data_IF_654630825075
#
_entry.id   IF_654630825075
#
_cell.length_a   1.000
_cell.length_b   1.000
_cell.length_c   1.000
_cell.angle_alpha   90.00
_cell.angle_beta   90.00
_cell.angle_gamma   90.00
#
_symmetry.space_group_name_H-M   'P 1'
#
loop_
_entity.id
_entity.type
_entity.pdbx_description
1 polymer ?
#
# COMPACT_ATOMS: atom_id res chain seq x y z
N UNK A 1 -11.84 -9.09 4.12
CA UNK A 1 -12.46 -8.03 2.87
C UNK A 1 -11.42 -7.33 2.31
N UNK A 2 -11.61 -6.98 1.08
CA UNK A 2 -9.77 -6.58 0.42
C UNK A 2 -10.68 -4.94 -0.42
N UNK A 3 -10.11 -4.14 -0.11
CA UNK A 3 -10.56 -2.77 -0.16
C UNK A 3 -9.45 -1.43 -0.19
N UNK A 4 -9.31 -0.65 -0.87
CA UNK A 4 -8.49 0.31 -1.18
C UNK A 4 -8.36 1.40 0.51
N UNK A 5 -7.00 2.07 0.97
CA UNK A 5 -6.70 2.95 1.64
C UNK A 5 -7.82 3.69 1.89
N UNK A 6 -9.21 3.52 2.62
CA UNK A 6 -9.86 4.52 3.72
C UNK A 6 -9.84 4.31 5.18
N UNK A 7 -9.76 5.82 5.88
CA UNK A 7 -9.87 6.14 6.90
C UNK A 7 -11.32 5.90 7.69
N UNK A 8 -12.34 6.20 6.65
CA UNK A 8 -13.74 6.24 7.36
C UNK A 8 -14.26 4.46 7.37
N UNK A 9 -13.50 3.98 6.67
CA UNK A 9 -13.71 2.40 6.40
C UNK A 9 -13.27 1.80 8.07
N UNK A 10 -11.82 1.83 7.86
CA UNK A 10 -10.98 1.54 9.14
C UNK A 10 -11.74 1.61 10.28
N UNK A 11 -12.43 2.72 10.88
CA UNK A 11 -13.14 3.52 11.46
C UNK A 11 -14.17 3.24 12.18
N UNK A 12 -15.24 3.06 10.99
CA UNK A 12 -16.23 2.39 10.58
C UNK A 12 -15.84 0.65 11.22
N UNK A 13 -15.48 0.23 10.86
CA UNK A 13 -15.10 -1.35 10.97
C UNK A 13 -14.81 -1.46 12.72
N UNK A 14 -13.68 -0.64 13.50
CA UNK A 14 -13.80 -0.60 14.41
C UNK A 14 -14.77 -0.34 15.17
N UNK A 15 -15.58 0.96 15.10
CA UNK A 15 -16.65 1.26 15.84
C UNK A 15 -17.73 0.16 15.81
N UNK A 16 -17.69 -0.80 14.83
CA UNK A 16 -18.93 -1.83 14.48
C UNK A 16 -18.51 -3.21 15.04
N UNK A 17 -17.28 -3.50 15.99
CA UNK A 17 -16.65 -4.08 16.29
C UNK A 17 -17.12 -5.91 15.29
N UNK A 18 -16.66 -5.02 14.23
CA UNK A 18 -16.52 -6.39 13.43
C UNK A 18 -15.03 -6.69 12.96
N UNK A 19 -14.52 -7.65 13.53
CA UNK A 19 -13.41 -8.80 13.81
C UNK A 19 -12.99 -9.27 12.24
N UNK A 20 -13.74 -8.56 11.03
CA UNK A 20 -13.02 -8.84 10.04
C UNK A 20 -11.88 -8.18 9.92
N UNK A 21 -10.78 -9.25 8.83
CA UNK A 21 -10.22 -8.98 8.48
C UNK A 21 -10.08 -8.09 7.12
N UNK A 22 -9.81 -6.81 7.54
CA UNK A 22 -10.01 -5.58 6.42
C UNK A 22 -8.37 -5.67 5.42
N UNK A 23 -7.72 -6.58 4.38
CA UNK A 23 -6.80 -6.49 3.85
C UNK A 23 -6.94 -5.39 2.62
N UNK A 24 -5.66 -4.23 2.34
CA UNK A 24 -5.61 -3.65 1.44
C UNK A 24 -5.65 -4.14 0.07
N UNK A 25 -6.26 -3.63 -0.80
CA UNK A 25 -5.99 -4.24 -2.16
C UNK A 25 -5.13 -3.47 -3.30
N UNK A 26 -4.15 -4.66 -3.59
CA UNK A 26 -2.42 -4.67 -3.54
C UNK A 26 -2.58 -3.88 -5.58
N UNK A 27 -3.56 -4.29 -5.98
CA UNK A 27 -3.81 -3.54 -7.35
C UNK A 27 -4.01 -2.18 -7.20
N UNK A 28 -5.13 -1.67 -6.18
CA UNK A 28 -5.07 -0.09 -5.78
C UNK A 28 -3.95 0.52 -4.95
N UNK A 29 -2.97 -0.11 -4.48
CA UNK A 29 -1.97 0.01 -3.95
C UNK A 29 -1.35 0.53 -5.01
N UNK A 30 -0.75 -0.60 -5.73
CA UNK A 30 0.21 -0.37 -6.94
C UNK A 30 -0.30 1.22 -7.94
N UNK A 31 -1.33 1.69 -8.23
CA UNK A 31 -1.96 2.29 -8.71
C UNK A 31 -1.81 3.86 -8.37
N UNK A 32 -1.73 3.57 -6.97
CA UNK A 32 -2.18 4.99 -6.26
C UNK A 32 -0.38 5.49 -6.01
N UNK A 33 0.32 4.71 -5.78
CA UNK A 33 2.00 4.38 -5.92
C UNK A 33 2.34 5.35 -7.44
N UNK A 34 1.81 4.78 -8.20
CA UNK A 34 1.93 5.00 -9.87
C UNK A 34 1.98 6.39 -10.40
N UNK A 35 0.38 6.78 -9.68
CA UNK A 35 0.36 7.93 -10.15
C UNK A 35 0.72 9.37 -9.54
N UNK A 36 1.70 9.14 -8.62
CA UNK A 36 3.25 10.17 -7.91
C UNK A 36 4.32 9.76 -8.82
N UNK A 37 4.36 8.67 -9.24
CA UNK A 37 5.92 8.18 -9.56
C UNK A 37 6.25 9.11 -10.70
N UNK A 38 6.98 9.48 -11.58
CA UNK A 38 7.70 9.74 -12.59
C UNK A 38 7.47 8.42 -13.74
N UNK A 39 6.77 9.11 -14.81
CA UNK A 39 6.64 7.63 -15.87
C UNK A 39 8.03 7.30 -16.36
N UNK A 40 9.82 7.95 -16.15
CA UNK A 40 10.80 6.81 -16.35
C UNK A 40 11.09 6.26 -14.76
N UNK A 41 10.33 6.13 -13.98
CA UNK A 41 11.02 5.58 -12.95
C UNK A 41 10.02 4.36 -12.02
N UNK A 42 8.79 4.06 -13.15
CA UNK A 42 7.84 3.47 -12.47
C UNK A 42 8.51 2.27 -12.87
N UNK A 43 9.30 1.73 -13.41
CA UNK A 43 9.89 0.29 -13.63
C UNK A 43 10.71 0.14 -12.65
N UNK A 44 11.73 0.77 -12.16
CA UNK A 44 12.60 0.65 -11.07
C UNK A 44 11.38 0.69 -9.64
N UNK A 45 10.57 1.61 -9.28
CA UNK A 45 9.68 1.24 -7.80
C UNK A 45 8.95 -0.32 -8.45
N UNK A 46 8.65 -0.43 -9.64
CA UNK A 46 7.65 -1.62 -9.37
C UNK A 46 8.46 -2.82 -9.21
N UNK A 47 9.58 -2.57 -9.76
CA UNK A 47 10.51 -4.09 -9.27
C UNK A 47 10.91 -3.82 -7.76
N UNK A 48 11.03 -3.04 -6.94
CA UNK A 48 11.23 -2.41 -5.55
C UNK A 48 10.39 -3.01 -4.68
N UNK A 49 9.06 -2.62 -5.65
CA UNK A 49 7.61 -3.31 -4.79
C UNK A 49 7.79 -4.91 -4.88
N UNK A 50 7.48 -5.51 -6.09
CA UNK A 50 7.50 -6.81 -6.18
C UNK A 50 8.34 -7.54 -4.97
N UNK A 51 9.46 -7.25 -5.39
CA UNK A 51 10.65 -7.86 -4.39
C UNK A 51 10.22 -7.97 -2.64
N UNK A 52 9.61 -6.46 -2.42
CA UNK A 52 8.80 -6.90 -1.22
C UNK A 52 7.79 -7.53 -0.52
N UNK A 53 6.98 -7.56 -1.82
CA UNK A 53 5.98 -8.37 -1.46
C UNK A 53 6.66 -9.84 -2.00
N UNK A 54 7.57 -10.34 -2.32
CA UNK A 54 7.77 -11.38 -2.36
C UNK A 54 8.56 -11.89 -1.40
N UNK A 55 8.69 -11.38 -0.29
CA UNK A 55 9.69 -11.53 1.24
C UNK A 55 8.35 -12.27 1.97
N UNK A 56 9.03 -13.41 2.14
CA UNK A 56 7.96 -14.66 3.48
C UNK A 56 7.53 -13.47 4.77
N UNK A 57 7.89 -12.69 4.58
CA UNK A 57 7.69 -12.05 6.16
C UNK A 57 6.76 -11.11 6.33
N UNK A 58 5.43 -11.18 7.38
CA UNK A 58 4.25 -10.37 7.49
C UNK A 58 4.75 -9.32 8.08
N UNK A 59 5.66 -8.85 7.67
CA UNK A 59 5.65 -7.58 8.27
C UNK A 59 6.17 -6.34 7.04
N UNK A 60 5.72 -6.94 5.81
CA UNK A 60 5.83 -6.76 4.54
C UNK A 60 4.69 -5.46 4.42
N UNK A 61 3.31 -5.41 5.25
CA UNK A 61 2.59 -4.57 4.56
C UNK A 61 3.20 -3.12 5.59
N UNK A 62 3.95 -2.99 6.30
CA UNK A 62 4.37 -2.31 7.24
C UNK A 62 5.98 -1.33 6.47
N UNK A 63 6.71 -2.35 5.80
CA UNK A 63 7.55 -2.03 5.30
C UNK A 63 7.18 -1.16 4.07
N UNK A 64 6.18 -1.84 3.02
CA UNK A 64 5.56 -0.80 1.89
C UNK A 64 5.04 0.40 2.13
N UNK A 65 4.90 0.56 3.79
CA UNK A 65 4.29 1.97 3.75
C UNK A 65 5.33 2.94 4.00
N UNK A 66 6.03 2.31 4.41
CA UNK A 66 7.30 3.32 5.07
C UNK A 66 8.18 3.74 4.03
N UNK A 67 8.27 2.51 2.59
CA UNK A 67 8.38 3.30 1.21
C UNK A 67 7.34 4.14 0.13
N UNK A 68 6.23 3.54 0.76
CA UNK A 68 5.24 4.60 0.22
C UNK A 68 5.01 5.94 0.81
N UNK A 69 6.19 6.24 1.95
CA UNK A 69 6.06 7.33 2.58
C UNK A 69 7.10 7.92 2.08
N UNK A 70 8.22 7.70 2.09
CA UNK A 70 9.67 7.66 1.22
C UNK A 70 9.16 8.67 -0.32
N UNK A 71 8.96 7.48 -1.15
CA UNK A 71 8.31 8.04 -2.59
C UNK A 71 7.79 9.37 -2.33
N UNK A 72 6.56 9.09 -1.60
CA UNK A 72 5.81 10.03 -1.70
C UNK A 72 6.15 11.73 -1.11
N UNK A 73 7.16 11.64 -0.37
CA UNK A 73 8.31 12.47 0.59
C UNK A 73 9.42 13.41 -1.20
N UNK A 74 9.13 12.14 -1.83
CA UNK A 74 10.57 12.08 -2.76
C UNK A 74 9.95 12.67 -4.20
N UNK A 75 8.89 12.46 -4.29
CA UNK A 75 7.94 12.82 -5.81
C UNK A 75 6.91 13.84 -5.09
N UNK A 76 6.46 14.58 -4.43
CA UNK A 76 5.55 15.32 -3.50
C UNK A 76 6.18 16.38 -2.70
#
# INVERSE_FOLDING_TARGET
MVRDKCLGLRKALIETDQLTSVQRCMVHFYRNVFSIVPRGKVKLEAAMLKSIHAQEVVETSAFETLVYMEIRREYW
#
